data_IF_286200058595
#
_entry.id   IF_286200058595
#
_cell.length_a   1.000
_cell.length_b   1.000
_cell.length_c   1.000
_cell.angle_alpha   90.00
_cell.angle_beta   90.00
_cell.angle_gamma   90.00
#
_symmetry.space_group_name_H-M   'P 1'
#
loop_
_entity.id
_entity.type
_entity.pdbx_description
1 polymer ?
#
# COMPACT_ATOMS: atom_id res chain seq x y z
N UNK A 1 -42.41 11.98 35.06
CA UNK A 1 -41.51 11.35 35.60
C UNK A 1 -41.67 9.37 34.74
N UNK A 2 -40.45 9.38 33.80
CA UNK A 2 -40.50 7.94 33.48
C UNK A 2 -39.52 7.21 34.45
N UNK A 3 -39.91 5.64 34.32
CA UNK A 3 -39.69 4.63 35.20
C UNK A 3 -38.21 4.51 34.94
N UNK A 4 -36.95 4.60 35.96
CA UNK A 4 -35.95 4.10 36.07
C UNK A 4 -35.69 2.49 36.36
N UNK A 5 -36.57 1.46 35.77
CA UNK A 5 -36.11 0.26 35.41
C UNK A 5 -35.92 -0.89 34.07
N UNK A 6 -35.26 0.25 32.92
CA UNK A 6 -35.07 -0.72 31.66
C UNK A 6 -33.90 -1.09 31.62
N UNK A 7 -32.83 -0.69 32.18
CA UNK A 7 -31.62 -1.36 31.52
C UNK A 7 -30.79 -2.16 31.70
N UNK A 8 -31.52 -2.76 33.12
CA UNK A 8 -30.83 -4.31 33.43
C UNK A 8 -31.44 -5.55 32.59
N UNK A 9 -33.00 -5.14 32.28
CA UNK A 9 -33.86 -6.36 31.75
C UNK A 9 -33.49 -6.28 30.05
N UNK A 10 -33.18 -5.27 29.30
CA UNK A 10 -32.75 -5.54 27.95
C UNK A 10 -31.52 -5.62 27.96
N UNK A 11 -30.59 -5.52 28.62
CA UNK A 11 -29.14 -6.81 29.05
C UNK A 11 -29.26 -7.84 29.07
N UNK A 12 -30.18 -8.67 29.61
CA UNK A 12 -30.54 -9.98 30.55
C UNK A 12 -31.48 -10.50 28.97
N UNK A 13 -32.30 -10.13 28.44
CA UNK A 13 -32.81 -10.39 27.29
C UNK A 13 -31.21 -10.86 26.22
N UNK A 14 -31.06 -9.53 26.17
CA UNK A 14 -29.76 -9.90 24.47
C UNK A 14 -28.67 -10.91 24.83
N UNK A 15 -28.34 -10.80 26.46
CA UNK A 15 -27.41 -12.14 26.56
C UNK A 15 -28.03 -13.55 26.99
N UNK A 16 -29.56 -13.72 27.22
CA UNK A 16 -30.26 -15.20 26.91
C UNK A 16 -30.38 -15.16 25.24
N UNK A 17 -30.40 -14.33 24.50
CA UNK A 17 -30.28 -14.74 23.09
C UNK A 17 -29.31 -14.89 22.91
N UNK A 18 -28.25 -14.21 23.41
CA UNK A 18 -26.77 -14.61 22.92
C UNK A 18 -26.17 -15.89 23.20
N UNK A 19 -26.83 -16.56 24.30
CA UNK A 19 -26.63 -18.25 24.52
C UNK A 19 -27.39 -19.23 23.44
N UNK A 20 -28.23 -18.71 22.86
CA UNK A 20 -28.97 -19.49 21.39
C UNK A 20 -28.67 -19.50 20.12
N UNK A 21 -27.90 -19.57 19.85
CA UNK A 21 -27.00 -19.15 18.07
C UNK A 21 -28.19 -19.65 17.64
N UNK A 22 -28.74 -20.82 17.61
CA UNK A 22 -29.88 -21.47 16.87
C UNK A 22 -31.17 -20.79 16.98
N UNK A 23 -31.42 -19.53 17.30
CA UNK A 23 -32.54 -18.76 17.99
C UNK A 23 -33.42 -19.74 18.78
N UNK A 24 -34.14 -18.93 19.54
CA UNK A 24 -35.23 -19.54 20.53
C UNK A 24 -36.75 -18.93 20.82
N UNK A 25 -37.48 -19.57 20.75
CA UNK A 25 -38.93 -19.59 20.85
C UNK A 25 -39.78 -18.32 21.46
N UNK A 26 -40.74 -17.56 21.50
CA UNK A 26 -41.09 -16.83 22.26
C UNK A 26 -41.57 -17.08 23.58
N UNK A 27 -42.41 -18.51 23.80
CA UNK A 27 -43.06 -18.97 24.81
C UNK A 27 -41.52 -19.40 25.56
N UNK A 28 -40.41 -20.34 25.25
CA UNK A 28 -39.07 -20.98 25.78
C UNK A 28 -38.48 -19.32 26.19
N UNK A 29 -38.50 -18.56 25.81
CA UNK A 29 -37.64 -17.35 26.26
C UNK A 29 -38.09 -16.43 27.48
N UNK A 30 -39.11 -16.98 26.88
CA UNK A 30 -40.56 -16.14 28.45
C UNK A 30 -40.39 -17.23 29.53
N UNK A 31 -40.14 -18.41 29.49
CA UNK A 31 -39.65 -19.16 30.62
C UNK A 31 -38.68 -18.78 31.38
N UNK A 32 -37.63 -18.79 30.21
CA UNK A 32 -36.27 -18.32 30.90
C UNK A 32 -36.32 -17.32 32.14
N UNK A 33 -37.15 -16.11 31.67
CA UNK A 33 -37.16 -14.65 32.11
C UNK A 33 -38.67 -14.60 32.89
N UNK A 34 -39.25 -15.15 33.18
CA UNK A 34 -40.51 -15.85 33.68
C UNK A 34 -40.98 -14.34 34.67
N UNK A 35 -39.59 -14.64 36.17
CA UNK A 35 -39.70 -13.42 36.78
C UNK A 35 -38.72 -12.82 37.31
N UNK A 36 -38.12 -12.11 35.94
CA UNK A 36 -37.96 -10.71 35.16
C UNK A 36 -38.75 -10.07 34.42
N UNK A 37 -39.60 -10.59 33.94
CA UNK A 37 -40.57 -9.51 32.76
C UNK A 37 -41.51 -10.48 32.07
N UNK A 38 -42.55 -9.73 32.32
CA UNK A 38 -43.85 -10.23 31.99
C UNK A 38 -43.86 -10.21 30.08
N UNK A 39 -45.02 -11.68 29.57
CA UNK A 39 -44.88 -11.99 28.37
C UNK A 39 -44.99 -10.71 26.89
N UNK A 40 -45.89 -9.75 27.63
CA UNK A 40 -46.52 -8.71 26.98
C UNK A 40 -45.30 -7.90 26.62
N UNK A 41 -44.45 -7.64 27.65
CA UNK A 41 -43.08 -6.63 27.79
C UNK A 41 -42.27 -7.44 27.08
N UNK A 42 -41.91 -8.59 27.27
CA UNK A 42 -40.73 -9.10 26.47
C UNK A 42 -41.26 -9.14 24.70
N UNK A 43 -42.37 -9.52 24.20
CA UNK A 43 -42.98 -9.64 23.46
C UNK A 43 -42.47 -8.06 22.77
N UNK A 44 -42.94 -7.01 23.29
CA UNK A 44 -42.80 -5.56 23.10
C UNK A 44 -41.29 -5.20 22.93
N UNK A 45 -40.54 -5.79 23.48
CA UNK A 45 -39.33 -5.18 23.26
C UNK A 45 -38.59 -6.06 22.21
N UNK A 46 -38.94 -7.32 21.98
CA UNK A 46 -38.50 -8.42 20.88
C UNK A 46 -38.57 -7.50 19.60
N UNK A 47 -39.95 -7.09 19.78
CA UNK A 47 -40.33 -6.39 18.60
C UNK A 47 -39.23 -4.90 18.16
N UNK A 48 -39.13 -4.34 19.39
CA UNK A 48 -38.05 -3.01 19.19
C UNK A 48 -36.72 -3.51 18.75
N UNK A 49 -36.01 -4.30 19.63
CA UNK A 49 -34.75 -4.92 19.30
C UNK A 49 -34.79 -5.30 17.23
N UNK A 50 -35.82 -5.84 17.37
CA UNK A 50 -36.04 -6.30 15.59
C UNK A 50 -36.07 -5.30 14.55
N UNK A 51 -36.70 -3.70 14.92
CA UNK A 51 -36.95 -2.70 14.63
C UNK A 51 -35.51 -2.34 14.85
N UNK A 52 -35.11 -2.27 15.56
CA UNK A 52 -33.73 -1.77 16.05
C UNK A 52 -32.32 -2.68 15.33
N UNK A 53 -32.60 -3.86 14.81
CA UNK A 53 -31.59 -4.49 13.81
C UNK A 53 -30.51 -5.58 15.01
N UNK A 54 -31.16 -5.33 16.26
CA UNK A 54 -30.50 -6.07 16.97
C UNK A 54 -30.84 -7.38 17.28
N UNK A 55 -31.71 -7.51 17.09
CA UNK A 55 -32.34 -8.78 16.90
C UNK A 55 -33.37 -9.67 15.54
N UNK A 56 -32.63 -10.93 15.14
CA UNK A 56 -33.33 -11.07 14.15
C UNK A 56 -34.81 -12.15 14.43
N UNK A 57 -35.64 -12.08 13.87
CA UNK A 57 -36.89 -12.63 13.80
C UNK A 57 -36.80 -13.63 12.63
N UNK A 58 -36.88 -15.01 12.88
CA UNK A 58 -37.14 -15.95 11.54
C UNK A 58 -37.83 -16.91 11.98
N UNK A 59 -38.46 -17.46 10.91
CA UNK A 59 -40.13 -18.69 10.48
C UNK A 59 -40.92 -17.64 10.62
N UNK A 60 -42.23 -18.60 10.59
CA UNK A 60 -43.76 -18.19 10.12
C UNK A 60 -44.68 -18.85 11.42
N UNK A 61 -45.34 -18.23 12.62
CA UNK A 61 -46.20 -18.23 12.66
C UNK A 61 -45.84 -19.43 14.16
N UNK A 62 -46.13 -20.55 14.39
CA UNK A 62 -45.49 -21.47 15.74
C UNK A 62 -44.01 -21.74 15.35
N UNK A 63 -43.51 -21.63 14.41
CA UNK A 63 -41.97 -21.55 14.43
C UNK A 63 -41.11 -20.42 14.41
N UNK A 64 -41.59 -19.35 15.17
CA UNK A 64 -41.08 -18.33 14.66
C UNK A 64 -39.42 -18.11 16.41
N UNK A 65 -38.67 -18.13 15.69
CA UNK A 65 -37.30 -18.11 16.66
C UNK A 65 -36.61 -16.37 16.14
N UNK A 66 -36.03 -16.15 17.63
CA UNK A 66 -35.42 -14.77 17.60
C UNK A 66 -34.20 -15.41 18.13
N UNK A 67 -33.48 -14.49 17.23
CA UNK A 67 -31.61 -14.37 17.60
C UNK A 67 -31.21 -13.49 17.56
N UNK A 68 -30.05 -13.03 17.74
CA UNK A 68 -29.15 -12.21 18.25
C UNK A 68 -28.87 -12.15 16.97
N UNK A 69 -29.11 -10.44 16.16
CA UNK A 69 -28.22 -10.09 14.87
C UNK A 69 -26.62 -10.32 15.21
N UNK A 70 -26.15 -10.50 13.68
CA UNK A 70 -24.62 -10.60 13.17
C UNK A 70 -24.46 -8.76 13.89
N UNK A 71 -23.45 -8.61 14.46
CA UNK A 71 -22.99 -6.99 14.36
C UNK A 71 -23.33 -6.52 13.13
N UNK A 72 -23.66 -6.02 13.20
CA UNK A 72 -23.82 -4.98 11.59
C UNK A 72 -22.72 -3.87 11.84
N UNK A 73 -21.75 -3.89 11.66
CA UNK A 73 -20.13 -3.25 11.03
C UNK A 73 -20.07 -1.61 11.47
N UNK A 74 -20.59 -0.82 12.84
CA UNK A 74 -19.84 0.25 12.86
C UNK A 74 -18.11 0.11 13.10
N UNK A 75 -17.73 0.64 12.06
CA UNK A 75 -16.46 0.28 11.55
C UNK A 75 -15.33 0.30 13.30
N UNK A 76 -15.32 -0.67 13.81
CA UNK A 76 -14.19 -0.75 14.33
C UNK A 76 -13.16 -2.33 13.74
N UNK A 77 -11.84 -2.04 13.34
CA UNK A 77 -11.09 -3.17 12.93
C UNK A 77 -11.02 -4.05 13.28
N UNK A 78 -12.16 -5.21 13.34
CA UNK A 78 -11.89 -6.83 13.92
C UNK A 78 -11.21 -7.45 13.29
N UNK A 79 -10.19 -7.97 13.67
CA UNK A 79 -9.41 -9.16 13.46
C UNK A 79 -9.86 -10.08 13.52
N UNK A 80 -11.03 -10.87 12.88
CA UNK A 80 -11.58 -12.06 13.42
C UNK A 80 -10.89 -13.07 12.66
N UNK A 81 -9.63 -13.83 13.85
CA UNK A 81 -9.52 -14.86 13.48
C UNK A 81 -10.56 -16.10 13.93
N UNK A 82 -10.62 -16.89 12.44
CA UNK A 82 -11.43 -17.64 13.08
C UNK A 82 -11.31 -19.12 14.11
N UNK A 83 -12.00 -19.68 14.47
CA UNK A 83 -11.33 -20.87 15.51
C UNK A 83 -10.53 -21.64 15.01
N UNK A 84 -9.73 -22.08 15.52
CA UNK A 84 -8.79 -22.78 14.76
C UNK A 84 -9.73 -24.94 14.61
N UNK A 85 -10.11 -24.88 13.79
CA UNK A 85 -9.86 -26.12 13.01
C UNK A 85 -8.50 -26.51 12.73
N UNK A 86 -7.83 -27.66 13.33
CA UNK A 86 -6.83 -27.89 12.91
C UNK A 86 -6.53 -28.74 11.64
N UNK A 87 -6.22 -28.54 10.97
CA UNK A 87 -5.56 -28.71 9.15
C UNK A 87 -4.57 -28.35 9.11
N UNK A 88 -3.47 -28.66 9.26
CA UNK A 88 -2.23 -28.81 8.64
C UNK A 88 -1.86 -28.75 7.08
N UNK A 89 -2.55 -27.19 6.19
CA UNK A 89 -2.14 -27.03 5.29
C UNK A 89 -1.47 -26.40 5.38
N UNK A 90 0.02 -26.04 4.70
CA UNK A 90 1.25 -25.36 4.77
C UNK A 90 0.84 -23.58 4.47
N UNK A 91 0.70 -23.24 6.26
CA UNK A 91 0.74 -21.81 6.32
C UNK A 91 1.51 -20.99 4.74
N UNK A 92 0.83 -20.16 4.11
CA UNK A 92 2.77 -19.39 3.26
C UNK A 92 2.40 -18.14 4.42
N UNK A 93 3.97 -18.37 4.99
CA UNK A 93 4.44 -17.54 6.59
C UNK A 93 6.10 -17.34 5.50
N UNK A 94 6.03 -15.88 5.85
CA UNK A 94 7.72 -15.39 5.95
C UNK A 94 8.84 -16.05 6.92
N UNK A 95 10.10 -16.63 5.95
CA UNK A 95 11.49 -17.23 7.13
C UNK A 95 11.45 -16.36 8.40
N UNK A 96 11.48 -16.81 9.64
CA UNK A 96 11.83 -16.42 10.81
C UNK A 96 12.88 -16.78 11.22
N UNK A 97 13.22 -15.71 12.46
CA UNK A 97 14.34 -16.00 13.11
C UNK A 97 14.09 -16.81 14.32
N UNK A 98 14.59 -17.19 15.00
CA UNK A 98 14.21 -17.69 16.67
C UNK A 98 13.66 -16.50 17.09
N UNK A 99 14.24 -15.65 17.22
CA UNK A 99 14.00 -14.45 17.89
C UNK A 99 12.39 -14.34 17.89
N UNK A 100 12.36 -14.23 16.04
CA UNK A 100 10.87 -13.47 15.97
C UNK A 100 9.56 -14.93 15.91
N UNK A 101 10.09 -16.14 16.07
CA UNK A 101 9.31 -17.27 16.50
C UNK A 101 8.67 -16.81 18.22
N UNK A 102 9.51 -16.59 19.03
CA UNK A 102 9.13 -15.89 20.60
C UNK A 102 8.23 -15.09 20.18
N UNK A 103 8.42 -13.83 19.69
CA UNK A 103 7.27 -12.86 19.21
C UNK A 103 6.46 -13.38 19.30
N UNK A 104 6.34 -14.12 17.65
CA UNK A 104 5.08 -14.75 16.90
C UNK A 104 4.43 -15.78 18.16
N UNK A 105 5.04 -16.25 18.76
CA UNK A 105 4.17 -17.25 19.99
C UNK A 105 3.40 -16.47 20.97
N UNK A 106 3.70 -15.60 21.31
CA UNK A 106 3.51 -14.71 22.48
C UNK A 106 2.45 -14.14 21.72
N UNK A 107 2.06 -13.32 20.00
CA UNK A 107 1.05 -12.67 20.05
C UNK A 107 0.16 -13.71 19.03
N UNK A 108 0.36 -14.74 19.12
CA UNK A 108 -0.62 -15.57 18.71
C UNK A 108 -1.27 -15.99 19.73
N UNK A 109 -1.01 -15.63 21.50
CA UNK A 109 -2.15 -15.98 22.54
C UNK A 109 -3.50 -15.24 22.08
N UNK A 110 -4.15 -16.20 22.95
CA UNK A 110 -5.55 -15.10 22.89
C UNK A 110 -5.44 -14.12 23.96
N UNK A 111 -6.22 -13.11 23.07
CA UNK A 111 -6.06 -11.23 23.70
C UNK A 111 -5.91 -11.53 25.24
N UNK A 112 -6.83 -12.29 26.27
CA UNK A 112 -6.86 -12.26 27.79
C UNK A 112 -5.79 -12.72 28.30
N UNK A 113 -4.85 -13.39 27.73
CA UNK A 113 -3.56 -13.71 28.29
C UNK A 113 -2.39 -13.03 27.91
N UNK A 114 -2.46 -11.81 27.00
CA UNK A 114 -1.88 -10.97 26.83
C UNK A 114 -1.99 -9.49 27.41
N UNK A 115 -0.73 -9.02 28.16
CA UNK A 115 -1.01 -7.86 29.37
C UNK A 115 -1.06 -7.09 28.78
N UNK A 116 -2.12 -5.73 29.03
CA UNK A 116 -1.96 -4.52 28.85
C UNK A 116 -1.03 -3.60 28.90
N UNK A 117 -0.22 -2.82 27.72
CA UNK A 117 0.84 -2.22 27.84
C UNK A 117 0.35 -0.83 27.10
N UNK A 118 1.25 0.49 27.68
CA UNK A 118 1.01 1.44 27.04
C UNK A 118 2.33 1.98 26.69
N UNK A 119 2.00 3.14 25.54
CA UNK A 119 3.29 4.03 25.02
C UNK A 119 4.39 4.31 26.11
N UNK A 120 5.44 3.41 25.97
CA UNK A 120 6.49 3.52 26.07
C UNK A 120 7.67 4.37 25.46
N UNK A 121 7.93 5.65 26.00
CA UNK A 121 8.98 5.80 25.96
C UNK A 121 10.93 5.76 25.65
N UNK A 122 10.94 5.45 26.51
CA UNK A 122 12.38 4.22 26.62
C UNK A 122 12.61 4.09 25.48
N UNK A 123 11.40 3.16 24.83
CA UNK A 123 12.47 2.41 23.43
C UNK A 123 11.99 3.24 22.51
N UNK A 124 11.61 4.84 22.33
CA UNK A 124 12.06 5.86 21.63
C UNK A 124 13.73 6.39 21.93
N UNK A 125 13.84 6.80 23.56
CA UNK A 125 14.74 7.08 23.90
C UNK A 125 16.06 6.18 23.77
N UNK A 126 16.01 4.58 23.55
CA UNK A 126 17.31 3.82 23.45
C UNK A 126 17.63 3.90 21.96
N UNK A 127 17.16 4.77 21.25
CA UNK A 127 17.55 4.98 19.78
C UNK A 127 18.32 6.05 19.54
N UNK A 128 19.54 6.19 19.43
CA UNK A 128 20.45 7.08 18.55
C UNK A 128 21.05 6.84 17.04
N UNK A 129 20.25 8.02 16.18
CA UNK A 129 20.46 7.82 15.25
C UNK A 129 21.99 7.78 14.84
N UNK A 130 22.23 6.94 13.67
CA UNK A 130 23.91 6.42 13.18
C UNK A 130 24.65 5.45 14.19
N UNK A 131 24.55 5.49 15.86
CA UNK A 131 24.93 5.08 16.54
C UNK A 131 23.86 4.00 17.06
N UNK A 132 23.06 3.34 17.05
CA UNK A 132 22.47 2.33 17.45
C UNK A 132 22.04 2.19 15.71
N UNK A 133 21.10 0.73 15.73
CA UNK A 133 20.56 0.63 14.86
C UNK A 133 19.94 -0.92 15.11
N UNK A 134 18.87 -0.98 14.07
CA UNK A 134 17.59 -1.77 14.21
C UNK A 134 18.36 -3.15 13.09
N UNK A 135 19.04 -2.82 11.93
CA UNK A 135 19.29 -3.77 11.11
C UNK A 135 20.93 -3.45 11.04
N UNK A 136 20.86 -5.05 11.81
CA UNK A 136 22.58 -5.15 10.99
C UNK A 136 23.38 -4.07 10.45
N UNK A 137 24.58 -4.55 10.18
CA UNK A 137 25.36 -3.82 9.08
C UNK A 137 25.39 -4.46 7.57
N UNK A 138 25.54 -5.74 8.53
CA UNK A 138 25.58 -6.60 7.10
C UNK A 138 24.45 -7.51 6.27
N UNK A 139 23.03 -7.01 6.68
CA UNK A 139 21.56 -7.15 6.39
C UNK A 139 22.08 -5.37 5.80
N UNK A 140 21.86 -4.67 6.05
CA UNK A 140 21.95 -3.28 4.68
C UNK A 140 22.83 -3.39 4.08
N UNK A 141 24.11 -3.62 3.97
CA UNK A 141 24.76 -4.18 2.86
C UNK A 141 24.24 -5.11 1.60
N UNK A 142 23.36 -6.14 2.62
CA UNK A 142 22.62 -7.14 1.55
C UNK A 142 22.21 -6.85 0.60
N UNK A 143 20.84 -5.84 1.97
CA UNK A 143 19.87 -5.11 0.47
C UNK A 143 19.94 -3.75 0.21
N UNK A 144 21.36 -3.63 0.19
CA UNK A 144 21.34 -2.31 -0.86
C UNK A 144 22.41 -2.86 -2.14
N UNK A 145 23.35 -4.37 -1.88
CA UNK A 145 23.37 -5.20 -3.17
C UNK A 145 22.21 -5.72 -3.65
N UNK A 146 21.14 -5.95 -3.04
CA UNK A 146 20.18 -6.52 -3.76
C UNK A 146 19.29 -5.34 -4.48
N UNK A 147 19.39 -3.86 -3.89
CA UNK A 147 18.20 -3.14 -4.23
C UNK A 147 18.71 -1.83 -5.25
N UNK A 148 20.35 -2.09 -5.15
CA UNK A 148 20.82 -0.90 -6.49
C UNK A 148 20.81 -1.38 -7.64
N UNK A 149 20.14 -0.18 -8.21
CA UNK A 149 20.16 -0.82 -9.84
C UNK A 149 21.64 -0.31 -10.21
N UNK A 150 22.02 -1.07 -11.52
CA UNK A 150 23.07 -1.74 -12.09
C UNK A 150 23.55 0.13 -13.18
N UNK A 151 23.07 0.97 -12.83
CA UNK A 151 23.04 2.62 -13.18
C UNK A 151 22.43 3.07 -12.04
N UNK A 152 23.58 3.88 -11.47
CA UNK A 152 23.53 4.36 -9.76
C UNK A 152 23.60 6.00 -10.14
N UNK A 153 24.35 6.37 -11.18
CA UNK A 153 24.71 8.10 -11.79
C UNK A 153 23.16 8.35 -12.15
N UNK A 154 22.19 8.32 -11.64
CA UNK A 154 21.04 8.85 -11.99
C UNK A 154 20.25 9.93 -11.02
N UNK A 155 19.03 11.06 -11.31
CA UNK A 155 19.27 11.70 -10.40
C UNK A 155 17.92 10.96 -9.30
N UNK A 156 17.47 11.79 -8.34
CA UNK A 156 16.42 10.96 -7.19
C UNK A 156 15.45 10.71 -8.00
N UNK A 157 14.77 9.42 -7.79
CA UNK A 157 13.49 8.91 -7.71
C UNK A 157 13.63 8.31 -9.29
N UNK A 158 14.37 8.47 -10.51
CA UNK A 158 14.38 7.92 -12.07
C UNK A 158 14.39 6.28 -11.85
N UNK A 159 14.65 5.88 -10.93
CA UNK A 159 14.53 4.22 -11.10
C UNK A 159 12.79 3.93 -10.41
N UNK A 160 12.06 4.69 -9.90
CA UNK A 160 10.88 4.77 -9.32
C UNK A 160 10.06 5.08 -10.56
N UNK A 161 10.51 6.27 -11.01
CA UNK A 161 9.77 6.75 -12.51
C UNK A 161 9.84 5.89 -13.77
N UNK A 162 10.71 4.83 -13.89
CA UNK A 162 11.52 3.87 -15.08
C UNK A 162 10.03 2.42 -14.68
N UNK A 163 9.67 2.79 -13.27
CA UNK A 163 8.77 1.48 -13.11
C UNK A 163 7.53 2.21 -12.28
N UNK A 164 7.33 3.65 -12.34
CA UNK A 164 6.20 3.63 -12.04
C UNK A 164 4.71 3.26 -12.06
N UNK A 165 4.64 2.69 -13.54
CA UNK A 165 3.02 2.18 -13.60
C UNK A 165 3.03 0.83 -12.55
N UNK A 166 4.09 0.44 -12.73
CA UNK A 166 4.02 -1.27 -12.26
C UNK A 166 4.50 -0.89 -10.83
N UNK A 167 4.63 -0.34 -10.24
CA UNK A 167 4.60 0.48 -8.73
C UNK A 167 3.32 1.10 -7.92
N UNK A 168 2.88 1.53 -8.87
CA UNK A 168 1.36 2.22 -8.43
C UNK A 168 0.50 0.95 -8.59
N UNK A 169 0.23 0.04 -9.83
CA UNK A 169 -0.42 -1.14 -9.11
C UNK A 169 0.20 -2.45 -7.91
N UNK A 170 1.51 -2.60 -8.01
CA UNK A 170 1.76 -3.39 -6.35
C UNK A 170 1.54 -2.88 -5.21
N UNK A 171 1.77 -1.97 -5.64
CA UNK A 171 2.44 -1.03 -3.85
C UNK A 171 0.67 -0.52 -3.43
N UNK A 172 -0.28 -0.08 -4.23
CA UNK A 172 -1.09 0.04 -3.73
C UNK A 172 -2.50 -0.82 -3.67
N UNK A 173 -1.99 -2.09 -4.84
CA UNK A 173 -2.53 -2.89 -3.92
C UNK A 173 -2.32 -4.18 -3.01
N UNK A 174 -1.01 -4.30 -2.95
CA UNK A 174 -0.30 -5.08 -1.60
C UNK A 174 -0.57 -4.26 -0.42
N UNK A 175 -0.05 -3.17 -0.42
CA UNK A 175 -0.83 -2.16 1.22
C UNK A 175 -2.13 -2.21 1.39
N UNK A 176 -2.76 -2.09 0.31
CA UNK A 176 -4.40 -2.05 0.34
C UNK A 176 -5.19 -3.64 1.16
N UNK A 177 -4.26 -4.69 0.59
CA UNK A 177 -4.43 -6.00 0.90
C UNK A 177 -4.19 -5.58 2.20
N UNK A 178 -3.90 -5.69 3.08
CA UNK A 178 -2.84 -5.69 4.45
C UNK A 178 -3.13 -5.06 5.41
N UNK A 179 -4.89 -4.75 4.84
CA UNK A 179 -5.84 -3.76 5.98
C UNK A 179 -7.14 -4.23 5.26
N UNK A 180 -7.07 -5.64 4.77
CA UNK A 180 -8.34 -6.42 4.54
C UNK A 180 -9.01 -5.93 2.91
N UNK A 181 -8.41 -5.27 2.13
CA UNK A 181 -8.90 -4.67 0.89
C UNK A 181 -9.07 -6.19 0.02
N UNK A 182 -10.09 -6.79 -0.77
CA UNK A 182 -10.32 -7.51 -1.14
C UNK A 182 -9.99 -7.78 -2.90
N UNK A 183 -10.09 -6.58 -3.11
CA UNK A 183 -8.94 -6.52 -4.75
C UNK A 183 -8.44 -7.35 -5.27
N UNK A 184 -8.30 -7.81 -6.55
CA UNK A 184 -7.26 -8.55 -6.76
C UNK A 184 -6.81 -7.53 -7.82
N UNK A 185 -5.28 -8.39 -7.45
CA UNK A 185 -3.99 -7.49 -8.34
C UNK A 185 -4.36 -7.05 -9.81
N UNK A 186 -5.25 -8.05 -10.16
CA UNK A 186 -5.74 -7.49 -12.13
C UNK A 186 -6.88 -6.28 -11.90
N UNK A 187 -7.66 -6.45 -10.79
CA UNK A 187 -8.60 -5.77 -10.56
C UNK A 187 -7.96 -4.12 -10.77
N UNK A 188 -6.68 -4.32 -9.54
CA UNK A 188 -6.49 -2.94 -9.22
C UNK A 188 -5.43 -2.14 -10.54
N UNK A 189 -4.74 -3.42 -11.10
CA UNK A 189 -4.48 -2.87 -12.73
C UNK A 189 -5.79 -1.94 -13.45
N UNK A 190 -6.81 -2.61 -13.36
CA UNK A 190 -7.75 -2.01 -14.41
C UNK A 190 -8.10 -0.62 -14.23
N UNK A 191 -8.66 -0.90 -12.38
CA UNK A 191 -9.18 0.24 -11.68
C UNK A 191 -7.92 1.93 -12.24
N UNK A 192 -6.58 1.54 -12.11
CA UNK A 192 -5.15 2.12 -12.23
C UNK A 192 -5.17 2.63 -13.62
N UNK A 193 -4.86 1.59 -14.53
CA UNK A 193 -4.72 2.33 -15.98
C UNK A 193 -6.07 2.76 -16.59
N UNK A 194 -7.21 1.96 -16.52
CA UNK A 194 -8.50 2.61 -17.40
C UNK A 194 -9.48 3.42 -16.24
N UNK A 195 -9.40 3.27 -15.15
CA UNK A 195 -10.37 3.90 -14.31
C UNK A 195 -11.36 2.96 -14.19
N UNK A 196 -11.55 1.82 -14.47
CA UNK A 196 -12.49 0.89 -14.26
C UNK A 196 -12.56 0.48 -13.36
N UNK A 197 -13.68 0.40 -12.19
CA UNK A 197 -14.13 -0.27 -10.91
C UNK A 197 -14.63 -1.77 -11.19
N UNK A 198 -14.02 -2.45 -10.03
CA UNK A 198 -14.30 -4.09 -10.36
C UNK A 198 -15.73 -3.64 -9.67
N UNK A 199 -16.58 -4.64 -10.45
CA UNK A 199 -17.69 -4.64 -9.97
C UNK A 199 -18.04 -6.10 -8.89
N UNK A 200 -19.27 -5.47 -8.52
CA UNK A 200 -18.96 -5.80 -6.46
C UNK A 200 -18.04 -5.51 -5.57
N UNK A 201 -17.34 -4.24 -5.84
CA UNK A 201 -16.87 -4.07 -4.85
C UNK A 201 -17.18 -3.15 -4.08
N UNK A 202 -16.83 -2.40 -2.75
CA UNK A 202 -17.28 -1.18 -2.05
C UNK A 202 -16.42 -0.31 -2.33
N UNK A 203 -17.17 1.07 -2.22
CA UNK A 203 -16.88 2.02 -3.16
C UNK A 203 -15.29 2.37 -1.78
N UNK A 204 -15.45 2.37 -0.98
CA UNK A 204 -14.25 3.06 0.18
C UNK A 204 -13.35 1.72 -0.24
N UNK A 205 -13.48 0.34 -0.75
CA UNK A 205 -12.14 -0.38 -1.54
C UNK A 205 -11.15 0.31 -2.59
N UNK A 206 -12.20 0.65 -3.24
CA UNK A 206 -12.13 1.50 -4.27
C UNK A 206 -11.21 2.95 -4.31
N UNK A 207 -11.89 3.39 -3.58
CA UNK A 207 -11.01 4.85 -2.92
C UNK A 207 -10.05 4.30 -2.15
N UNK A 208 -9.53 3.58 -1.19
CA UNK A 208 -8.20 3.28 -1.00
C UNK A 208 -6.98 3.01 -1.80
N UNK A 209 -7.55 1.75 -2.68
CA UNK A 209 -6.34 1.96 -4.14
C UNK A 209 -5.97 3.30 -4.60
N UNK A 210 -7.02 3.94 -4.80
CA UNK A 210 -7.17 5.70 -5.67
C UNK A 210 -6.37 6.46 -4.95
N UNK A 211 -6.40 5.86 -3.40
CA UNK A 211 -5.67 6.90 -2.61
C UNK A 211 -4.16 6.58 -2.09
N UNK A 212 -3.83 5.24 -2.27
CA UNK A 212 -2.69 4.70 -2.39
C UNK A 212 -2.02 5.58 -3.16
N UNK A 213 -2.45 5.02 -4.90
CA UNK A 213 -1.81 5.40 -6.11
C UNK A 213 -1.78 7.06 -5.98
N UNK A 214 -2.26 8.33 -5.37
CA UNK A 214 -2.01 9.35 -5.66
C UNK A 214 -0.97 10.01 -4.87
N UNK A 215 -0.70 8.99 -3.20
CA UNK A 215 0.28 8.87 -2.27
C UNK A 215 2.02 9.05 -3.10
N UNK A 216 1.53 7.47 -4.23
CA UNK A 216 2.82 6.99 -5.09
C UNK A 216 3.35 8.36 -5.65
N UNK A 217 2.11 8.73 -6.29
CA UNK A 217 2.60 9.67 -6.96
C UNK A 217 3.25 10.49 -6.66
N UNK A 218 3.09 11.44 -5.24
CA UNK A 218 3.57 12.39 -4.77
C UNK A 218 4.72 11.96 -4.32
N UNK A 219 4.91 10.45 -4.10
CA UNK A 219 6.71 10.51 -3.63
C UNK A 219 7.08 10.27 -4.66
N UNK A 220 7.17 9.86 -5.82
CA UNK A 220 7.92 9.21 -6.98
C UNK A 220 8.08 10.78 -7.86
N UNK A 221 6.70 11.67 -8.35
CA UNK A 221 7.07 12.93 -8.33
C UNK A 221 7.76 14.28 -8.52
N UNK A 222 7.47 14.03 -6.35
CA UNK A 222 8.39 14.85 -6.22
C UNK A 222 9.63 14.58 -5.30
N UNK A 223 10.39 13.70 -5.70
CA UNK A 223 11.27 12.71 -5.35
C UNK A 223 12.58 13.50 -4.08
N UNK A 224 12.50 14.74 -5.43
CA UNK A 224 13.66 15.45 -4.24
C UNK A 224 13.42 16.18 -3.26
N UNK A 225 12.05 16.60 -2.81
CA UNK A 225 11.69 17.60 -2.05
C UNK A 225 11.01 16.64 -1.09
N UNK A 226 10.67 15.22 -1.13
CA UNK A 226 10.16 14.54 -0.32
C UNK A 226 10.91 14.13 0.79
N UNK A 227 11.14 14.58 2.06
CA UNK A 227 11.77 14.37 3.24
C UNK A 227 11.08 13.58 4.68
N UNK A 228 11.19 13.38 5.42
CA UNK A 228 10.70 13.44 6.78
C UNK A 228 10.25 15.09 7.69
N UNK A 229 9.68 15.90 6.90
CA UNK A 229 8.97 16.97 7.36
C UNK A 229 7.51 16.59 7.93
N UNK A 230 7.62 16.76 9.12
CA UNK A 230 5.77 17.14 9.35
C UNK A 230 4.64 17.13 7.92
N UNK A 231 4.90 18.06 7.23
CA UNK A 231 4.10 18.59 5.88
C UNK A 231 4.34 17.25 4.92
N UNK A 232 5.18 16.54 4.33
CA UNK A 232 5.09 15.36 3.89
C UNK A 232 4.62 14.54 4.40
N UNK A 233 4.62 14.00 5.81
CA UNK A 233 3.94 13.14 6.56
C UNK A 233 2.01 13.35 6.78
N UNK A 234 2.09 14.56 6.49
CA UNK A 234 0.67 15.19 6.38
C UNK A 234 -0.37 15.18 5.30
N UNK A 235 0.92 15.05 4.35
CA UNK A 235 -0.06 15.47 2.81
C UNK A 235 0.26 13.35 2.48
N UNK A 236 1.05 13.11 2.84
CA UNK A 236 0.93 11.55 2.42
C UNK A 236 -0.41 11.36 3.32
N UNK A 237 -0.79 11.09 5.13
CA UNK A 237 -2.23 11.25 5.49
C UNK A 237 -3.18 11.35 5.18
N UNK A 238 -3.46 13.17 4.66
CA UNK A 238 -4.41 13.37 3.81
C UNK A 238 -4.64 12.62 2.32
N UNK A 239 -3.78 12.36 1.51
CA UNK A 239 -3.80 11.32 0.12
C UNK A 239 -4.78 9.81 0.75
N UNK A 240 -3.60 9.07 1.58
CA UNK A 240 -4.29 8.19 1.33
C UNK A 240 -5.67 8.27 2.80
N UNK A 241 -6.13 9.43 3.44
CA UNK A 241 -7.39 9.46 4.16
C UNK A 241 -8.69 9.78 3.74
N UNK A 242 -7.92 10.39 2.63
CA UNK A 242 -8.92 10.93 2.05
C UNK A 242 -10.47 10.22 1.49
N UNK A 243 -11.73 10.53 1.93
CA UNK A 243 -12.75 9.87 1.96
C UNK A 243 -13.16 8.84 2.37
N UNK A 244 -12.06 8.60 3.55
CA UNK A 244 -12.32 7.55 4.17
C UNK A 244 -12.77 7.53 5.71
N UNK A 245 -12.18 8.56 6.52
CA UNK A 245 -12.35 8.88 7.16
C UNK A 245 -13.98 9.71 7.65
N UNK A 246 -14.33 9.56 8.86
CA UNK A 246 -15.82 9.50 9.66
C UNK A 246 -15.69 11.11 9.68
N UNK A 247 -14.68 11.97 9.95
CA UNK A 247 -14.12 13.19 10.38
C UNK A 247 -13.75 13.63 9.15
N UNK A 248 -13.81 14.50 8.37
CA UNK A 248 -12.89 14.93 7.42
C UNK A 248 -12.02 15.97 7.66
N UNK A 249 -12.17 16.62 8.99
CA UNK A 249 -11.13 17.68 9.17
C UNK A 249 -10.14 16.67 9.72
N UNK A 250 -10.27 15.49 10.04
CA UNK A 250 -9.29 14.84 10.56
C UNK A 250 -7.36 14.38 9.51
N UNK A 251 -8.57 14.55 8.40
CA UNK A 251 -7.59 14.31 6.84
C UNK A 251 -5.99 15.23 6.90
N UNK A 252 -4.91 14.46 7.47
CA UNK A 252 -3.71 15.27 7.21
C UNK A 252 -3.83 15.94 8.45
N UNK A 253 -3.89 15.59 9.53
CA UNK A 253 -3.73 16.29 10.95
C UNK A 253 -3.63 14.72 12.12
N UNK A 254 -2.72 15.27 12.78
CA UNK A 254 -2.60 15.06 14.60
C UNK A 254 -3.74 14.64 15.09
N UNK A 255 -4.57 13.81 15.82
CA UNK A 255 -5.55 13.18 16.34
C UNK A 255 -5.30 14.13 17.47
N UNK A 256 -6.49 14.59 17.74
CA UNK A 256 -6.86 15.26 19.53
C UNK A 256 -7.54 14.06 20.09
N UNK A 257 -7.74 12.96 19.88
CA UNK A 257 -8.94 12.20 20.45
C UNK A 257 -8.02 10.55 20.71
N UNK A 258 -8.13 9.89 21.90
CA UNK A 258 -7.28 8.89 21.95
C UNK A 258 -7.90 7.55 21.22
N UNK A 259 -7.48 6.53 20.63
CA UNK A 259 -7.38 5.55 19.72
C UNK A 259 -7.07 4.15 20.07
N UNK A 260 -8.13 3.13 19.73
CA UNK A 260 -7.16 1.90 20.23
C UNK A 260 -6.99 1.62 18.69
N UNK A 261 -6.15 -0.14 19.28
CA UNK A 261 -5.77 -0.74 18.16
C UNK A 261 -6.42 -2.42 18.07
N UNK A 262 -7.40 -2.53 17.33
CA UNK A 262 -8.31 -3.62 16.99
C UNK A 262 -7.41 -4.82 17.30
N UNK A 263 -7.77 -6.01 17.51
CA UNK A 263 -6.43 -6.92 18.01
C UNK A 263 -5.40 -7.32 19.27
N UNK A 264 -5.17 -5.74 19.68
CA UNK A 264 -3.84 -5.41 20.40
C UNK A 264 -4.41 -5.26 21.75
N UNK A 265 -3.52 -5.59 22.89
CA UNK A 265 -3.69 -4.91 23.88
C UNK A 265 -3.01 -3.80 23.94
N UNK A 266 -2.10 -3.42 23.29
CA UNK A 266 -1.73 -2.09 23.24
C UNK A 266 -2.29 -0.83 23.47
N UNK A 267 -2.46 0.56 23.94
CA UNK A 267 -2.79 1.92 24.18
C UNK A 267 -1.87 2.96 23.52
N UNK A 268 -2.19 3.51 23.26
CA UNK A 268 -1.45 4.46 22.42
C UNK A 268 -1.38 5.97 23.29
N UNK A 269 -0.22 6.75 23.28
CA UNK A 269 -0.59 7.72 23.97
C UNK A 269 -1.63 8.53 23.55
N UNK A 270 -2.33 9.04 24.71
CA UNK A 270 -3.57 9.46 24.65
C UNK A 270 -3.72 10.81 24.55
N UNK A 271 -2.82 11.87 24.92
CA UNK A 271 -2.31 13.34 25.34
C UNK A 271 -1.79 13.96 24.45
N UNK A 272 -2.56 14.99 23.57
CA UNK A 272 -2.36 15.45 22.32
C UNK A 272 -1.22 16.47 22.28
N UNK A 273 -1.01 17.20 23.37
CA UNK A 273 0.44 17.55 23.28
C UNK A 273 1.77 17.13 22.91
N UNK A 274 1.44 15.80 23.99
CA UNK A 274 2.89 15.24 23.93
C UNK A 274 3.40 14.19 22.53
N UNK A 275 1.56 13.81 22.21
CA UNK A 275 1.62 13.32 20.73
C UNK A 275 2.70 13.92 19.77
N UNK A 276 2.00 15.13 19.56
CA UNK A 276 2.39 15.95 18.39
C UNK A 276 4.13 16.67 19.04
N UNK A 277 4.49 16.48 20.09
CA UNK A 277 5.88 16.10 20.63
C UNK A 277 6.97 15.25 20.26
N UNK A 278 6.21 14.35 20.59
CA UNK A 278 6.84 13.11 20.07
C UNK A 278 7.05 12.74 18.38
N UNK A 279 5.81 13.10 17.81
CA UNK A 279 6.07 13.27 16.56
C UNK A 279 7.07 13.92 15.44
N UNK A 280 7.24 14.80 15.93
CA UNK A 280 8.17 15.49 15.56
C UNK A 280 9.56 15.55 16.04
N UNK A 281 9.97 14.57 17.35
CA UNK A 281 11.06 13.73 17.67
C UNK A 281 11.18 12.73 16.35
N UNK A 282 10.42 11.70 16.48
CA UNK A 282 10.37 10.73 15.71
C UNK A 282 10.95 11.22 14.16
N UNK A 283 10.40 12.46 13.65
CA UNK A 283 11.12 12.94 12.39
C UNK A 283 11.68 13.48 12.15
N UNK A 284 12.84 14.38 13.51
CA UNK A 284 14.10 14.87 13.63
C UNK A 284 14.85 13.55 13.21
N UNK A 285 14.37 12.29 14.09
CA UNK A 285 15.26 11.09 14.02
C UNK A 285 15.07 10.48 12.82
N UNK A 286 14.48 10.65 12.42
CA UNK A 286 14.38 9.83 10.84
C UNK A 286 15.19 10.55 9.87
N UNK A 287 15.05 11.99 9.99
CA UNK A 287 16.23 12.77 8.69
C UNK A 287 17.56 12.58 9.33
N UNK A 288 18.21 12.12 10.80
CA UNK A 288 19.39 12.10 10.84
C UNK A 288 19.92 10.91 10.48
N UNK A 289 19.26 9.74 10.41
CA UNK A 289 19.58 8.74 10.18
C UNK A 289 20.24 8.47 8.73
N UNK A 290 21.28 8.17 8.28
CA UNK A 290 21.80 7.79 7.21
C UNK A 290 21.88 7.04 6.03
N UNK A 291 21.71 5.62 6.49
CA UNK A 291 21.33 5.12 6.12
C UNK A 291 20.18 5.00 5.71
N UNK A 292 19.33 4.44 4.51
CA UNK A 292 17.67 4.35 3.86
C UNK A 292 17.66 3.19 4.04
N UNK A 293 17.65 2.24 4.56
CA UNK A 293 17.28 0.78 4.52
C UNK A 293 16.65 1.31 6.33
N UNK A 294 17.83 1.56 7.40
CA UNK A 294 17.91 2.04 8.46
C UNK A 294 16.43 3.41 8.69
N UNK A 295 16.62 4.23 8.03
CA UNK A 295 15.62 4.87 8.18
C UNK A 295 13.95 4.39 7.73
N UNK A 296 14.24 3.78 6.32
CA UNK A 296 13.10 3.04 6.40
C UNK A 296 12.23 2.54 7.28
N UNK A 297 12.96 1.36 7.88
CA UNK A 297 12.75 0.65 8.65
C UNK A 297 12.45 0.97 10.45
N UNK A 298 13.32 2.13 10.55
CA UNK A 298 12.96 2.99 12.05
C UNK A 298 11.26 3.93 11.81
N UNK A 299 10.91 4.46 10.61
CA UNK A 299 9.53 4.76 10.04
C UNK A 299 8.71 4.19 10.78
N UNK A 300 8.98 2.92 9.80
CA UNK A 300 7.77 1.34 9.52
C UNK A 300 8.01 1.00 11.22
N UNK A 301 8.81 1.39 12.30
CA UNK A 301 8.82 0.64 13.69
C UNK A 301 7.87 2.16 14.51
N UNK A 302 8.24 2.76 14.06
CA UNK A 302 8.23 3.93 15.33
C UNK A 302 6.73 5.08 14.99
N UNK A 303 6.71 5.21 13.65
CA UNK A 303 4.77 6.06 13.58
C UNK A 303 3.79 5.38 13.66
N UNK A 304 3.73 4.04 13.02
CA UNK A 304 2.78 3.19 14.08
C UNK A 304 2.89 2.78 14.78
N UNK A 305 3.58 2.79 15.51
CA UNK A 305 3.74 2.75 17.36
C UNK A 305 3.19 3.58 17.96
N UNK A 306 3.11 4.70 17.36
CA UNK A 306 2.89 6.32 18.62
C UNK A 306 1.22 6.75 17.68
N UNK A 307 1.09 5.91 16.33
CA UNK A 307 -0.54 6.56 15.86
C UNK A 307 -0.83 7.85 16.57
N UNK A 308 0.06 8.71 14.95
CA UNK A 308 -0.35 10.16 15.49
C UNK A 308 -1.57 10.29 14.74
N UNK A 309 -2.15 9.41 13.72
CA UNK A 309 -3.53 9.54 13.02
C UNK A 309 -4.45 8.91 13.85
N UNK A 310 -5.99 9.26 13.42
CA UNK A 310 -7.23 8.88 13.85
C UNK A 310 -7.62 7.66 13.03
N UNK A 311 -7.10 7.29 12.49
CA UNK A 311 -6.52 5.73 11.44
C UNK A 311 -5.35 5.84 10.07
N UNK A 312 -5.09 4.92 9.45
CA UNK A 312 -4.56 4.95 8.27
C UNK A 312 -2.78 4.93 8.83
N UNK A 313 -2.62 4.94 9.65
CA UNK A 313 -1.30 5.08 10.66
C UNK A 313 -0.11 3.94 9.65
N UNK A 314 -0.77 2.81 9.64
CA UNK A 314 -0.16 1.31 9.34
C UNK A 314 0.21 1.90 7.69
N UNK A 315 -0.51 2.27 6.58
CA UNK A 315 -0.32 3.08 5.45
C UNK A 315 0.28 4.29 5.39
N UNK A 316 0.45 4.95 6.26
CA UNK A 316 1.55 6.13 5.95
C UNK A 316 2.81 5.49 6.45
N UNK A 317 2.82 4.92 7.20
CA UNK A 317 4.57 4.30 7.61
C UNK A 317 4.97 3.11 6.19
N UNK A 318 4.08 2.37 5.53
CA UNK A 318 4.11 2.16 4.43
C UNK A 318 4.81 2.41 3.22
N UNK A 319 4.44 3.80 3.01
CA UNK A 319 4.56 4.95 2.06
C UNK A 319 5.48 5.62 2.24
N UNK A 320 5.55 6.30 4.07
CA UNK A 320 6.97 7.09 4.41
C UNK A 320 8.02 6.31 4.39
N UNK A 321 7.92 4.40 4.32
CA UNK A 321 9.32 3.77 4.38
C UNK A 321 9.20 3.89 3.00
N UNK A 322 9.38 4.02 1.76
CA UNK A 322 9.75 4.36 0.29
C UNK A 322 10.44 5.83 0.12
N UNK A 323 10.38 6.73 1.35
CA UNK A 323 10.91 8.02 0.82
C UNK A 323 12.20 7.78 1.03
N UNK A 324 13.30 7.69 1.69
CA UNK A 324 14.57 7.32 1.39
C UNK A 324 15.09 6.09 0.26
N UNK A 325 14.36 5.25 -0.12
CA UNK A 325 14.27 4.01 -1.31
C UNK A 325 14.46 5.13 -2.57
N UNK A 326 13.30 5.66 -2.44
CA UNK A 326 13.38 6.25 -3.52
C UNK A 326 14.59 7.80 -3.88
N UNK A 327 14.72 8.48 -2.66
CA UNK A 327 15.45 9.41 -2.93
C UNK A 327 16.98 8.99 -3.33
N UNK A 328 17.37 7.59 -2.64
CA UNK A 328 18.36 6.99 -2.89
C UNK A 328 18.96 6.41 -4.70
N UNK A 329 17.56 6.32 -5.07
CA UNK A 329 17.29 5.59 -6.46
C UNK A 329 17.63 3.94 -6.24
N UNK A 330 17.36 3.70 -5.00
CA UNK A 330 16.80 2.08 -4.08
C UNK A 330 15.63 1.39 -4.93
N UNK A 331 15.66 0.23 -5.02
CA UNK A 331 14.35 -0.14 -5.38
C UNK A 331 13.30 -0.55 -4.25
N UNK A 332 11.87 -0.05 -4.72
CA UNK A 332 11.20 0.51 -3.52
C UNK A 332 10.31 -0.39 -3.10
N UNK A 333 10.06 -0.69 -1.78
CA UNK A 333 9.23 -1.89 -1.31
C UNK A 333 7.52 -1.56 -1.47
N UNK A 334 7.67 -3.05 -1.79
CA UNK A 334 6.07 -2.94 -2.43
C UNK A 334 4.98 -4.06 -1.94
N UNK A 335 5.86 -4.30 -1.08
CA UNK A 335 4.87 -5.34 -0.02
C UNK A 335 4.51 -6.81 -1.06
N UNK A 336 4.62 -7.09 -1.71
CA UNK A 336 3.92 -7.62 -2.50
C UNK A 336 4.13 -9.14 -1.86
N UNK A 337 3.24 -9.92 -2.24
CA UNK A 337 3.36 -11.28 -1.57
C UNK A 337 3.58 -11.53 -0.22
N UNK A 338 3.10 -10.20 0.66
CA UNK A 338 3.52 -10.40 1.74
C UNK A 338 2.08 -10.61 2.59
N UNK A 339 2.26 -12.07 3.40
CA UNK A 339 0.91 -12.45 4.14
C UNK A 339 0.73 -11.46 5.21
N UNK A 340 -0.59 -11.06 5.44
CA UNK A 340 -1.55 -10.31 6.12
C UNK A 340 -1.25 -10.54 7.27
N UNK A 341 -1.45 -11.80 7.72
CA UNK A 341 -1.23 -12.14 9.20
C UNK A 341 0.48 -11.96 9.81
N UNK A 342 1.47 -12.09 8.59
CA UNK A 342 2.85 -11.79 9.22
C UNK A 342 2.74 -10.80 9.26
N UNK A 343 2.24 -9.82 8.41
CA UNK A 343 2.65 -8.22 8.82
C UNK A 343 1.70 -7.81 10.45
N UNK A 344 0.34 -8.14 10.56
CA UNK A 344 -0.07 -7.90 11.61
C UNK A 344 0.52 -8.10 12.93
N UNK A 345 0.89 -9.30 12.76
CA UNK A 345 1.68 -10.21 13.62
C UNK A 345 2.82 -9.71 14.38
N UNK A 346 3.60 -9.10 13.03
CA UNK A 346 5.08 -8.30 13.24
C UNK A 346 4.48 -7.06 13.99
N UNK A 347 3.52 -6.51 13.74
CA UNK A 347 3.08 -4.70 14.17
C UNK A 347 2.74 -4.92 15.82
N UNK A 348 2.18 -6.54 16.26
CA UNK A 348 2.03 -6.49 17.46
C UNK A 348 2.87 -6.77 18.43
N UNK A 349 4.39 -7.20 17.53
CA UNK A 349 5.59 -7.75 18.26
C UNK A 349 6.36 -5.94 18.65
N UNK A 350 5.66 -5.40 18.07
CA UNK A 350 6.54 -3.96 17.91
C UNK A 350 5.61 -3.35 19.22
N UNK A 351 4.26 -3.54 18.81
CA UNK A 351 3.21 -3.06 19.84
C UNK A 351 3.08 -3.21 21.39
N UNK A 352 3.39 -4.84 21.32
CA UNK A 352 2.97 -5.26 22.87
C UNK A 352 4.22 -5.18 23.33
N UNK A 353 5.74 -5.90 23.17
CA UNK A 353 7.13 -6.04 23.61
C UNK A 353 7.52 -5.01 23.07
N UNK A 354 7.73 -4.27 22.50
CA UNK A 354 8.86 -3.50 22.03
C UNK A 354 9.84 -4.15 21.11
N UNK A 355 9.62 -5.29 20.40
CA UNK A 355 10.56 -6.41 19.95
C UNK A 355 10.28 -5.75 18.12
N UNK A 356 11.54 -5.90 17.41
CA UNK A 356 11.15 -5.34 16.03
C UNK A 356 11.84 -6.81 15.41
N UNK A 357 12.45 -7.73 15.36
CA UNK A 357 12.69 -9.00 14.96
C UNK A 357 11.84 -9.46 14.43
N UNK A 358 10.61 -9.54 14.39
CA UNK A 358 9.56 -9.94 13.47
C UNK A 358 8.99 -9.08 12.21
N UNK A 359 8.95 -7.81 13.15
CA UNK A 359 9.02 -6.86 11.29
C UNK A 359 10.18 -6.67 10.72
N UNK A 360 11.16 -6.91 11.16
CA UNK A 360 12.59 -7.03 10.48
C UNK A 360 12.79 -7.91 9.24
N UNK A 361 11.60 -9.23 9.84
CA UNK A 361 11.99 -10.40 9.05
C UNK A 361 10.81 -10.40 7.92
N UNK A 362 9.97 -9.69 8.00
CA UNK A 362 8.71 -9.34 6.98
C UNK A 362 9.24 -8.18 6.45
N UNK A 363 9.84 -7.35 6.57
CA UNK A 363 10.65 -5.91 5.81
C UNK A 363 11.73 -6.54 4.80
N UNK A 364 12.58 -7.88 5.32
CA UNK A 364 13.26 -8.36 4.77
C UNK A 364 13.24 -8.95 3.44
N UNK A 365 12.07 -9.71 4.07
CA UNK A 365 11.12 -10.61 3.12
C UNK A 365 10.52 -9.76 1.78
N UNK A 366 9.84 -8.58 2.29
CA UNK A 366 9.28 -8.17 1.68
C UNK A 366 10.22 -6.97 0.78
N UNK A 367 11.14 -6.34 0.92
CA UNK A 367 12.33 -5.94 0.03
C UNK A 367 12.59 -6.83 -1.11
N UNK A 368 13.29 -8.03 -0.90
CA UNK A 368 13.77 -9.46 -1.35
C UNK A 368 12.96 -9.19 -2.23
N UNK A 369 11.96 -9.57 -2.32
CA UNK A 369 10.55 -9.85 -3.12
C UNK A 369 10.22 -8.72 -3.98
N UNK A 370 10.16 -7.85 -3.33
CA UNK A 370 10.27 -6.31 -4.42
C UNK A 370 11.36 -6.52 -5.43
N UNK A 371 12.47 -6.61 -4.99
CA UNK A 371 13.75 -6.51 -5.81
C UNK A 371 13.46 -7.69 -7.12
N UNK A 372 13.32 -8.44 -6.50
CA UNK A 372 13.32 -9.79 -7.41
C UNK A 372 12.57 -9.39 -8.70
N UNK A 373 11.02 -9.08 -8.32
CA UNK A 373 9.91 -8.79 -9.12
C UNK A 373 10.51 -7.35 -10.35
N UNK A 374 10.59 -6.02 -9.64
CA UNK A 374 11.11 -5.13 -10.59
C UNK A 374 12.60 -5.17 -11.63
N UNK A 375 13.53 -5.85 -10.62
CA UNK A 375 15.07 -6.13 -11.60
C UNK A 375 14.46 -6.95 -12.40
N UNK A 376 13.67 -7.86 -12.87
CA UNK A 376 13.13 -8.53 -13.97
C UNK A 376 12.53 -7.67 -14.79
N UNK A 377 11.99 -6.95 -14.68
CA UNK A 377 10.95 -5.94 -15.83
C UNK A 377 12.11 -5.30 -16.36
N UNK A 378 12.94 -4.59 -15.66
CA UNK A 378 13.97 -3.71 -16.18
C UNK A 378 14.71 -4.47 -17.45
N UNK A 379 14.80 -5.82 -17.07
CA UNK A 379 15.79 -6.34 -18.47
C UNK A 379 14.58 -6.43 -19.47
N UNK A 380 13.25 -6.15 -19.31
CA UNK A 380 12.41 -6.55 -20.25
C UNK A 380 12.41 -4.61 -21.01
N UNK A 381 12.20 -3.64 -20.55
CA UNK A 381 11.64 -2.47 -20.61
C UNK A 381 13.05 -1.73 -21.41
N UNK A 382 12.97 -1.46 -22.55
CA UNK A 382 14.16 -0.49 -23.23
C UNK A 382 13.69 0.50 -23.13
N UNK A 383 13.55 1.39 -22.68
CA UNK A 383 13.73 2.88 -22.00
C UNK A 383 13.85 3.55 -23.37
N UNK A 384 12.46 4.60 -23.45
CA UNK A 384 12.18 4.93 -24.60
C UNK A 384 13.34 6.25 -24.64
N UNK A 385 13.67 6.15 -26.20
CA UNK A 385 15.54 6.78 -26.79
C UNK A 385 14.39 8.40 -26.74
N UNK A 386 14.83 9.64 -25.49
CA UNK A 386 14.25 10.76 -25.77
C UNK A 386 14.87 11.59 -26.50
N UNK A 387 15.89 11.01 -27.09
CA UNK A 387 16.45 12.14 -27.95
C UNK A 387 16.18 11.52 -29.61
N UNK A 388 15.24 10.40 -29.88
CA UNK A 388 14.41 10.50 -31.03
C UNK A 388 13.17 10.81 -30.49
N UNK A 389 12.75 10.97 -29.28
CA UNK A 389 11.19 11.12 -29.12
C UNK A 389 10.96 12.59 -29.47
N UNK A 390 12.31 13.86 -29.28
CA UNK A 390 12.74 14.86 -29.16
C UNK A 390 12.50 15.23 -30.66
N UNK A 391 13.50 14.26 -31.18
CA UNK A 391 13.53 14.94 -32.67
C UNK A 391 12.92 14.07 -33.93
N UNK A 392 11.43 12.89 -33.38
CA UNK A 392 10.64 12.71 -34.39
C UNK A 392 10.21 13.01 -35.27
N UNK A 393 10.12 14.61 -35.68
CA UNK A 393 9.32 14.67 -36.88
C UNK A 393 10.41 15.16 -37.67
N UNK A 394 11.51 15.60 -37.19
CA UNK A 394 13.02 15.79 -37.87
C UNK A 394 13.64 14.74 -38.97
N UNK A 395 14.15 13.23 -38.02
CA UNK A 395 13.51 12.27 -38.07
C UNK A 395 12.94 11.95 -39.60
N UNK A 396 11.87 12.01 -38.88
CA UNK A 396 10.69 10.95 -40.42
C UNK A 396 10.99 12.17 -41.50
N UNK A 397 11.29 13.33 -41.16
CA UNK A 397 11.32 14.08 -42.20
C UNK A 397 12.80 13.67 -43.37
N UNK A 398 13.98 13.90 -42.74
CA UNK A 398 15.03 13.35 -42.84
C UNK A 398 15.36 11.86 -43.78
N UNK A 399 14.84 11.21 -43.11
CA UNK A 399 14.83 9.27 -43.67
C UNK A 399 13.48 9.52 -44.97
N UNK A 400 12.50 10.25 -44.66
CA UNK A 400 11.96 10.27 -46.18
C UNK A 400 12.51 11.04 -47.21
N UNK A 401 13.31 12.55 -47.05
CA UNK A 401 13.80 13.26 -48.12
C UNK A 401 14.56 12.36 -48.37
N UNK A 402 15.64 11.64 -47.96
CA UNK A 402 16.46 10.38 -48.50
C UNK A 402 16.02 9.53 -49.27
N UNK A 403 14.85 8.45 -49.10
CA UNK A 403 14.25 7.78 -49.94
C UNK A 403 13.69 8.42 -50.90
N UNK A 404 12.84 9.44 -50.90
CA UNK A 404 12.39 10.17 -52.12
C UNK A 404 13.42 10.94 -53.04
N UNK A 405 14.48 11.36 -52.66
CA UNK A 405 15.60 11.39 -53.44
C UNK A 405 16.43 10.58 -54.22
N UNK A 406 15.86 9.31 -53.96
CA UNK A 406 16.59 8.02 -54.36
C UNK A 406 17.98 8.03 -54.08
N UNK A 407 18.56 8.51 -52.51
CA UNK A 407 20.26 8.40 -52.25
C UNK A 407 20.23 7.26 -51.16
N UNK A 408 21.28 7.22 -51.71
CA UNK A 408 22.27 6.29 -50.81
C UNK A 408 22.20 6.52 -49.24
N UNK A 409 21.90 6.31 -47.81
CA UNK A 409 22.36 6.96 -46.73
C UNK A 409 23.37 7.07 -46.75
N UNK A 410 24.33 7.92 -47.06
CA UNK A 410 25.92 7.96 -46.92
C UNK A 410 26.08 9.51 -45.67
N UNK A 411 26.66 9.45 -44.97
CA UNK A 411 27.12 11.01 -43.86
C UNK A 411 27.05 12.14 -44.63
N UNK A 412 27.19 12.43 -45.69
CA UNK A 412 27.31 13.49 -46.87
C UNK A 412 25.62 13.83 -47.22
N UNK A 413 25.07 12.74 -47.60
CA UNK A 413 23.36 12.62 -47.59
C UNK A 413 22.66 13.40 -46.35
N UNK A 414 23.05 12.59 -45.07
CA UNK A 414 22.24 12.61 -43.69
C UNK A 414 22.78 14.27 -43.52
N UNK A 415 23.89 14.52 -43.79
CA UNK A 415 24.25 16.13 -43.01
C UNK A 415 23.48 16.91 -43.78
N UNK A 416 23.21 16.90 -45.02
CA UNK A 416 22.99 17.43 -46.03
C UNK A 416 21.24 18.18 -45.86
N UNK A 417 20.25 16.81 -44.91
CA UNK A 417 18.62 17.03 -45.09
C UNK A 417 18.70 16.95 -43.70
N UNK A 418 19.87 17.03 -42.50
CA UNK A 418 19.24 17.59 -41.09
C UNK A 418 18.57 18.85 -40.86
N UNK A 419 17.32 18.95 -40.28
CA UNK A 419 16.22 20.05 -40.48
C UNK A 419 16.50 21.02 -39.37
N UNK A 420 16.39 22.53 -39.67
CA UNK A 420 17.18 23.42 -38.90
C UNK A 420 16.46 23.45 -37.72
N UNK A 421 15.30 22.62 -36.95
CA UNK A 421 15.23 22.43 -35.62
C UNK A 421 16.34 21.56 -34.96
N UNK A 422 16.99 20.58 -35.32
CA UNK A 422 17.91 20.04 -34.90
C UNK A 422 18.95 20.58 -34.37
N UNK A 423 19.32 21.10 -33.39
CA UNK A 423 20.34 22.18 -32.80
C UNK A 423 21.66 21.32 -33.19
N UNK A 424 22.86 22.48 -33.19
CA UNK A 424 24.42 22.37 -33.99
C UNK A 424 24.67 21.03 -33.09
N UNK A 425 24.85 20.86 -32.10
CA UNK A 425 25.36 20.48 -30.44
C UNK A 425 24.87 18.92 -30.64
N UNK A 426 23.55 18.88 -31.11
CA UNK A 426 22.83 17.55 -31.40
C UNK A 426 23.10 16.88 -33.15
N UNK A 427 23.89 17.26 -33.84
CA UNK A 427 24.34 16.93 -35.49
C UNK A 427 24.58 15.65 -35.16
N UNK A 428 25.76 15.19 -34.67
CA UNK A 428 26.30 13.54 -34.65
C UNK A 428 25.61 12.73 -34.54
N UNK A 429 24.76 13.24 -33.43
CA UNK A 429 23.60 11.87 -31.94
C UNK A 429 23.08 11.97 -33.24
N UNK A 430 22.24 12.88 -33.78
CA UNK A 430 21.00 12.48 -34.77
C UNK A 430 21.24 12.34 -36.34
N UNK A 431 22.76 12.25 -37.00
CA UNK A 431 23.64 11.57 -38.09
C UNK A 431 23.28 9.91 -37.60
N UNK A 432 23.86 9.98 -36.81
CA UNK A 432 24.07 8.51 -36.31
C UNK A 432 22.42 7.88 -35.32
N UNK A 433 21.95 8.71 -35.34
CA UNK A 433 19.88 7.87 -35.00
C UNK A 433 19.44 7.37 -36.57
N UNK A 434 19.59 8.53 -37.26
CA UNK A 434 19.53 8.33 -39.51
C UNK A 434 19.63 6.68 -39.63
N UNK A 435 20.97 6.86 -39.53
CA UNK A 435 21.60 5.52 -39.76
C UNK A 435 21.11 3.96 -39.05
N UNK A 436 20.96 4.32 -37.63
CA UNK A 436 20.04 3.17 -36.92
C UNK A 436 18.54 3.15 -37.48
N UNK A 437 18.10 3.82 -37.81
CA UNK A 437 16.86 3.61 -38.56
C UNK A 437 16.91 2.85 -39.97
N UNK A 438 17.73 3.94 -41.01
CA UNK A 438 17.92 3.04 -42.27
C UNK A 438 18.36 1.71 -41.93
N UNK A 439 19.26 1.31 -41.05
CA UNK A 439 19.81 0.10 -41.22
C UNK A 439 18.18 -1.17 -40.61
N UNK A 440 17.52 -0.53 -39.99
CA UNK A 440 16.04 -1.15 -39.53
C UNK A 440 15.07 -0.86 -40.37
N UNK A 441 15.37 -0.15 -41.29
CA UNK A 441 13.83 -0.18 -42.60
C UNK A 441 13.82 -0.98 -43.41
N UNK A 442 12.35 -1.34 -42.88
CA UNK A 442 12.08 -2.38 -44.34
C UNK A 442 10.62 -2.31 -44.69
N UNK A 443 9.72 -2.54 -45.56
CA UNK A 443 8.46 -2.47 -46.12
C UNK A 443 7.42 -2.58 -44.98
N UNK A 444 7.90 -3.01 -44.06
CA UNK A 444 6.53 -3.13 -42.96
C UNK A 444 6.67 -1.95 -42.05
N UNK A 445 8.17 -1.14 -42.01
CA UNK A 445 8.05 0.08 -40.81
C UNK A 445 8.11 1.64 -41.98
N UNK A 446 8.89 1.07 -43.00
CA UNK A 446 8.93 2.51 -44.00
C UNK A 446 7.92 3.69 -43.40
N UNK A 447 6.38 2.76 -43.11
CA UNK A 447 5.32 3.88 -42.78
C UNK A 447 5.22 4.68 -41.80
N UNK A 448 5.81 4.31 -40.73
CA UNK A 448 6.42 4.81 -39.63
C UNK A 448 7.02 6.90 -40.08
N UNK A 449 7.53 6.50 -41.05
CA UNK A 449 8.03 8.07 -41.53
C UNK A 449 7.38 8.36 -42.50
N UNK A 450 6.31 7.90 -42.97
CA UNK A 450 5.22 8.33 -44.11
C UNK A 450 5.73 8.50 -45.64
N UNK A 451 6.49 7.09 -45.98
CA UNK A 451 7.13 6.33 -46.28
C UNK A 451 6.07 5.43 -47.23
N UNK A 452 5.26 5.68 -48.67
CA UNK A 452 4.68 4.62 -49.24
C UNK A 452 5.12 3.50 -49.63
N UNK A 453 4.81 2.07 -49.93
CA UNK A 453 5.26 0.49 -50.29
C UNK A 453 6.23 0.92 -52.25
N UNK A 454 5.53 1.78 -52.72
CA UNK A 454 6.26 2.08 -53.97
C UNK A 454 7.09 3.09 -53.94
N UNK A 455 7.25 3.99 -53.27
CA UNK A 455 8.49 4.91 -52.76
C UNK A 455 9.90 4.17 -52.30
N UNK A 456 9.46 3.07 -51.11
CA UNK A 456 10.79 2.33 -50.53
C UNK A 456 10.94 1.07 -51.50
N UNK A 457 10.03 0.90 -52.57
CA UNK A 457 10.25 -0.20 -53.69
C UNK A 457 11.24 0.22 -55.01
N UNK A 458 11.22 1.85 -54.93
CA UNK A 458 11.86 2.28 -55.85
C UNK A 458 13.04 2.46 -55.42
N UNK A 459 13.28 2.88 -53.60
CA UNK A 459 14.44 3.26 -53.17
C UNK A 459 15.27 2.28 -53.16
N UNK A 460 15.02 1.15 -52.49
CA UNK A 460 15.74 -0.34 -52.57
C UNK A 460 16.02 -0.83 -54.13
N UNK A 461 15.69 -0.65 -55.07
CA UNK A 461 16.25 -0.88 -56.54
C UNK A 461 17.21 0.10 -56.84
N UNK A 462 16.88 1.18 -56.49
CA UNK A 462 18.07 2.23 -56.74
C UNK A 462 19.28 2.14 -55.96
N UNK A 463 19.46 1.60 -54.87
CA UNK A 463 20.24 1.71 -53.72
C UNK A 463 21.35 0.36 -53.46
N UNK A 464 20.19 -0.89 -54.27
CA UNK A 464 21.13 -2.23 -54.38
C UNK A 464 21.86 -2.56 -55.54
N UNK A 465 21.78 -1.77 -56.43
CA UNK A 465 22.77 -1.08 -57.31
C UNK A 465 24.37 -0.28 -57.12
#
# INVERSE_FOLDING_TARGET
MPKKIAIDTDARIIAELGRHSEGIGMDALHALLKDVISRRTLQRRLAQFVTEGQVVRQGKQRGVRYRQAPDVITGQVDITESPDTMESFGEVYVPLSPESEEIRAYVRQPRQMRTPVGYNQSFLEAYYPNETSYLPLELREQLRQIGTPPDDERPAGTFARDILNRLLIDLSWASSRLEGNTYSRLDTQRLIDFGQAAEGKDALETQMILNHKAAIELLVNEADLVDFAPYTIYSLHALLSDGLLADRSACGRIRHRPVDIGGSVYLPIAMPQRLEELFKIILSMAKEIRDPFEQAFFVMVHLPYLQPFEDVNKRVSRLAANIPLIRHNLCPLSFIDVPERAYVEAMLGVYELNRVELLRDVFVWAYERSCQQYLAIRQELVPPDTFRLRYRQALSAAVKAIVLQQQAPTHETVSAVIPSVVAKEDHDKFVKLVFEEFEALHEGNAILFGIRPLEFAAWQEQTKR
#
